data_IF_010689722553
#
_entry.id   IF_010689722553
#
_cell.length_a   1.000
_cell.length_b   1.000
_cell.length_c   1.000
_cell.angle_alpha   90.00
_cell.angle_beta   90.00
_cell.angle_gamma   90.00
#
_symmetry.space_group_name_H-M   'P 1'
#
loop_
_entity.id
_entity.type
_entity.pdbx_description
1 polymer ?
#
# COMPACT_ATOMS: atom_id res chain seq x y z
N UNK A 1 13.10 3.30 -9.87
CA UNK A 1 12.32 3.38 -10.93
C UNK A 1 11.28 3.08 -11.02
N UNK A 2 10.96 1.63 -10.28
CA UNK A 2 9.54 1.25 -9.77
C UNK A 2 8.35 1.69 -9.55
N UNK A 3 9.11 2.81 -8.20
CA UNK A 3 7.84 3.60 -7.61
C UNK A 3 7.54 4.63 -8.64
N UNK A 4 8.69 5.35 -9.82
CA UNK A 4 8.26 6.14 -10.97
C UNK A 4 6.92 5.86 -11.74
N UNK A 5 7.55 4.64 -12.17
CA UNK A 5 6.60 3.82 -13.08
C UNK A 5 5.09 4.09 -12.45
N UNK A 6 5.15 3.12 -11.43
CA UNK A 6 3.45 3.22 -10.71
C UNK A 6 3.03 3.77 -10.15
N UNK A 7 3.88 5.14 -10.25
CA UNK A 7 3.04 6.63 -9.79
C UNK A 7 2.81 7.38 -11.71
N UNK A 8 3.44 6.80 -12.09
CA UNK A 8 2.76 7.35 -13.53
C UNK A 8 1.79 6.34 -14.00
N UNK A 9 1.53 5.03 -13.54
CA UNK A 9 0.66 4.21 -14.12
C UNK A 9 -0.65 4.66 -13.34
N UNK A 10 -0.87 4.70 -11.94
CA UNK A 10 -1.70 5.57 -10.86
C UNK A 10 -1.77 6.33 -11.35
N UNK A 11 -1.50 7.70 -12.17
CA UNK A 11 -1.79 8.92 -12.63
C UNK A 11 -2.67 8.67 -13.64
N UNK A 12 -2.12 7.55 -14.59
CA UNK A 12 -3.22 7.60 -16.27
C UNK A 12 -3.93 6.75 -15.78
N UNK A 13 -4.67 6.06 -14.71
CA UNK A 13 -5.13 4.90 -14.18
C UNK A 13 -6.64 5.93 -13.71
N UNK A 14 -6.16 7.20 -12.65
CA UNK A 14 -7.08 7.58 -11.97
C UNK A 14 -7.37 9.38 -12.43
N UNK A 15 -6.86 9.38 -13.63
CA UNK A 15 -6.92 10.95 -14.33
C UNK A 15 -6.05 11.70 -13.37
N UNK A 16 -5.90 11.80 -11.73
CA UNK A 16 -5.76 12.44 -10.79
C UNK A 16 -4.53 12.31 -10.15
N UNK A 17 -3.42 13.20 -10.11
CA UNK A 17 -2.17 13.16 -9.23
C UNK A 17 -2.30 12.96 -7.95
N UNK A 18 -3.39 13.34 -7.16
CA UNK A 18 -3.71 13.44 -5.94
C UNK A 18 -3.64 11.94 -5.64
N UNK A 19 -4.15 10.94 -6.58
CA UNK A 19 -3.92 9.15 -5.85
C UNK A 19 -3.12 9.08 -6.52
N UNK A 20 -2.43 9.47 -7.24
CA UNK A 20 -0.79 9.00 -7.41
C UNK A 20 0.10 9.29 -6.19
N UNK A 21 0.35 10.30 -5.69
CA UNK A 21 0.65 10.68 -4.90
C UNK A 21 0.57 9.99 -3.64
N UNK A 22 -0.51 9.82 -3.23
CA UNK A 22 -0.89 8.77 -1.67
C UNK A 22 -1.06 7.55 -1.77
N UNK A 23 -0.67 7.26 -3.07
CA UNK A 23 -0.36 5.66 -3.62
C UNK A 23 1.35 5.74 -3.55
N UNK A 24 2.29 6.26 -3.55
CA UNK A 24 3.85 6.30 -4.63
C UNK A 24 4.39 6.63 -2.66
N UNK A 25 3.45 7.27 -2.15
CA UNK A 25 4.12 8.12 -0.52
C UNK A 25 4.19 6.59 0.22
N UNK A 26 2.93 5.78 -0.02
CA UNK A 26 2.90 4.48 1.12
C UNK A 26 3.57 3.79 0.59
N UNK A 27 3.84 3.37 -0.79
CA UNK A 27 4.96 2.25 -1.33
C UNK A 27 6.00 2.28 -0.72
N UNK A 28 6.61 3.58 -1.18
CA UNK A 28 8.12 4.23 -0.68
C UNK A 28 8.26 4.15 0.68
N UNK A 29 7.43 4.64 1.56
CA UNK A 29 7.12 4.86 2.99
C UNK A 29 7.36 2.61 3.18
N UNK A 30 6.83 1.81 2.54
CA UNK A 30 6.70 0.29 2.95
C UNK A 30 8.44 0.07 2.83
N UNK A 31 8.34 0.56 1.11
CA UNK A 31 10.08 0.04 1.27
C UNK A 31 10.81 0.10 2.23
N UNK A 32 11.03 1.41 2.64
CA UNK A 32 11.35 2.16 3.83
C UNK A 32 11.77 1.35 5.10
N UNK A 33 10.39 1.16 5.16
CA UNK A 33 10.00 0.25 6.54
C UNK A 33 10.84 -1.19 6.36
N UNK A 34 10.90 -1.59 5.31
CA UNK A 34 11.47 -3.10 5.05
C UNK A 34 12.84 -3.01 5.37
N UNK A 35 13.59 -2.16 4.56
CA UNK A 35 14.76 -1.66 4.89
C UNK A 35 15.05 -1.65 6.09
N UNK A 36 14.66 -0.96 6.91
CA UNK A 36 14.72 -0.14 7.93
C UNK A 36 14.61 -1.68 9.25
N UNK A 37 13.64 -2.09 8.81
CA UNK A 37 13.51 -3.97 9.49
C UNK A 37 14.44 -4.78 9.34
N UNK A 38 15.37 -4.52 8.38
CA UNK A 38 16.11 -5.40 7.55
C UNK A 38 17.70 -4.84 8.50
N UNK A 39 18.03 -3.69 8.56
CA UNK A 39 18.95 -3.16 8.93
C UNK A 39 18.99 -2.90 10.30
N UNK A 40 17.64 -3.22 11.53
CA UNK A 40 17.67 -3.47 12.62
C UNK A 40 17.57 -4.46 13.33
N UNK A 41 17.27 -5.82 12.04
CA UNK A 41 17.32 -7.07 12.71
C UNK A 41 18.75 -8.05 12.32
N UNK A 42 19.26 -6.86 12.12
CA UNK A 42 20.89 -7.52 11.12
C UNK A 42 21.53 -8.08 12.34
N UNK A 43 22.11 -9.35 12.02
CA UNK A 43 22.67 -10.65 13.43
C UNK A 43 22.26 -10.73 14.47
N UNK A 44 20.77 -10.02 14.32
CA UNK A 44 19.86 -10.59 15.70
C UNK A 44 19.06 -11.94 15.65
N UNK A 45 18.68 -12.31 14.15
CA UNK A 45 17.87 -13.54 13.81
C UNK A 45 19.06 -15.04 13.20
N UNK A 46 18.35 -15.76 13.46
CA UNK A 46 19.00 -17.28 13.21
C UNK A 46 19.39 -17.16 11.85
N UNK A 47 18.70 -16.39 11.17
CA UNK A 47 19.09 -16.18 9.76
C UNK A 47 19.60 -15.15 8.86
N UNK A 48 19.88 -15.60 7.24
CA UNK A 48 20.68 -14.34 6.89
C UNK A 48 19.55 -13.30 6.39
N UNK A 49 19.51 -11.86 6.70
CA UNK A 49 18.91 -10.99 6.22
C UNK A 49 20.00 -9.88 5.51
N UNK A 50 20.70 -10.70 4.57
CA UNK A 50 21.49 -9.88 3.70
C UNK A 50 20.74 -9.08 2.57
N UNK A 51 21.20 -7.73 1.84
CA UNK A 51 20.27 -7.24 0.55
C UNK A 51 21.06 -7.94 -0.30
N UNK A 52 20.56 -9.04 -0.86
CA UNK A 52 21.15 -9.51 -2.01
C UNK A 52 19.94 -9.42 -2.86
N UNK A 53 20.14 -10.03 -3.97
CA UNK A 53 18.97 -9.79 -5.25
C UNK A 53 17.48 -10.61 -5.19
N UNK A 54 17.88 -11.90 -3.81
CA UNK A 54 16.18 -12.18 -3.32
C UNK A 54 15.79 -10.92 -2.42
N UNK A 55 16.15 -10.08 -1.90
CA UNK A 55 15.86 -9.15 -0.96
C UNK A 55 15.14 -7.85 -2.13
N UNK A 56 15.95 -8.05 -3.03
CA UNK A 56 15.39 -6.42 -4.24
C UNK A 56 14.20 -7.25 -4.64
N UNK A 57 14.10 -8.74 -5.02
CA UNK A 57 12.69 -9.39 -5.64
C UNK A 57 11.75 -9.37 -4.53
N UNK A 58 12.32 -9.73 -3.40
CA UNK A 58 10.99 -9.17 -2.48
C UNK A 58 10.42 -8.20 -2.15
N UNK A 59 11.19 -6.94 -2.27
CA UNK A 59 10.76 -5.50 -2.77
C UNK A 59 9.90 -5.03 -3.50
N UNK A 60 10.26 -5.47 -4.76
CA UNK A 60 9.33 -5.63 -5.80
C UNK A 60 8.16 -6.10 -6.08
N UNK A 61 8.19 -7.70 -5.38
CA UNK A 61 6.94 -8.13 -5.30
C UNK A 61 5.57 -7.61 -4.16
N UNK A 62 6.20 -6.73 -2.59
CA UNK A 62 5.83 -6.37 -2.33
C UNK A 62 4.99 -4.69 -2.67
N UNK A 63 5.89 -3.91 -3.61
CA UNK A 63 5.33 -3.02 -4.05
C UNK A 63 3.88 -3.43 -5.37
N UNK A 64 4.27 -4.72 -5.39
CA UNK A 64 3.20 -5.11 -6.77
C UNK A 64 1.60 -5.69 -5.91
N UNK A 65 1.72 -5.94 -4.38
CA UNK A 65 1.12 -6.83 -3.81
C UNK A 65 0.21 -5.77 -3.48
N UNK A 66 1.27 -4.18 -2.89
CA UNK A 66 0.31 -3.41 -1.89
C UNK A 66 -0.36 -2.34 -3.11
N UNK A 67 0.05 -2.25 -3.98
CA UNK A 67 -0.48 -1.52 -5.05
C UNK A 67 -1.70 -1.44 -5.13
N UNK A 68 -1.94 -3.10 -5.42
CA UNK A 68 -3.66 -3.53 -5.54
C UNK A 68 -4.28 -3.24 -4.84
N UNK A 69 -3.99 -3.51 -3.75
CA UNK A 69 -4.93 -2.87 -2.28
C UNK A 69 -5.53 -1.71 -2.38
N UNK A 70 -4.18 -0.61 -2.80
CA UNK A 70 -4.06 1.12 -3.12
C UNK A 70 -5.57 0.96 -3.74
N UNK A 71 -4.89 0.34 -5.11
CA UNK A 71 -5.90 0.79 -6.36
C UNK A 71 -7.28 0.01 -5.98
N UNK A 72 -7.65 -1.09 -5.41
CA UNK A 72 -8.96 -0.99 -4.77
C UNK A 72 -9.52 -0.14 -3.86
N UNK A 73 -9.18 0.45 -3.32
CA UNK A 73 -9.58 1.09 -1.51
C UNK A 73 -9.71 2.26 -2.94
N UNK A 74 -8.79 2.99 -3.62
CA UNK A 74 -8.90 4.10 -4.21
C UNK A 74 -10.28 4.10 -5.07
N UNK A 75 -10.35 2.75 -6.40
CA UNK A 75 -11.16 2.57 -7.03
C UNK A 75 -12.96 2.80 -6.30
N UNK A 76 -12.97 2.74 -5.11
CA UNK A 76 -14.04 2.11 -4.25
C UNK A 76 -14.90 3.78 -4.06
N UNK A 77 -13.46 4.38 -3.40
CA UNK A 77 -13.10 5.93 -3.29
C UNK A 77 -14.17 6.63 -5.00
N UNK A 78 -13.69 6.29 -5.54
CA UNK A 78 -14.16 6.93 -6.59
C UNK A 78 -15.75 6.38 -6.98
N UNK A 79 -15.85 5.18 -6.89
CA UNK A 79 -17.28 4.81 -6.91
C UNK A 79 -18.51 5.80 -6.14
N UNK A 80 -17.96 5.95 -5.06
CA UNK A 80 -19.04 6.37 -3.71
C UNK A 80 -18.90 7.58 -4.00
N UNK A 81 -18.20 8.13 -4.52
CA UNK A 81 -18.48 9.80 -5.22
C UNK A 81 -19.18 9.94 -6.30
N UNK A 82 -19.34 9.08 -7.00
CA UNK A 82 -20.18 8.66 -8.22
C UNK A 82 -21.81 8.80 -7.50
N UNK A 83 -21.94 7.71 -7.20
CA UNK A 83 -23.19 7.12 -6.46
C UNK A 83 -23.94 8.08 -5.40
N UNK A 84 -22.81 8.81 -4.49
CA UNK A 84 -23.55 9.95 -3.53
C UNK A 84 -22.84 10.95 -3.17
N UNK A 85 -23.41 11.82 -4.67
CA UNK A 85 -22.64 13.08 -4.62
C UNK A 85 -22.80 14.14 -3.81
N UNK A 86 -23.77 14.23 -3.12
CA UNK A 86 -24.02 14.81 -1.92
C UNK A 86 -23.50 14.28 -0.42
N UNK A 87 -23.02 13.51 -0.60
CA UNK A 87 -22.59 13.45 0.73
C UNK A 87 -21.22 14.19 1.25
N UNK A 88 -21.19 14.04 2.40
CA UNK A 88 -19.44 14.60 2.56
C UNK A 88 -18.43 13.77 2.22
N UNK A 89 -17.38 14.51 1.45
CA UNK A 89 -16.44 13.37 1.26
C UNK A 89 -15.71 12.87 1.95
N UNK A 90 -15.56 13.56 3.55
CA UNK A 90 -15.02 12.33 4.38
C UNK A 90 -15.48 10.97 4.98
N UNK A 91 -17.16 11.05 4.54
CA UNK A 91 -17.63 9.82 5.01
C UNK A 91 -17.88 9.43 4.10
N UNK A 92 -17.65 9.72 2.64
CA UNK A 92 -17.43 8.75 1.38
C UNK A 92 -16.21 7.90 2.14
N UNK A 93 -14.89 8.77 2.05
CA UNK A 93 -13.95 7.79 2.05
C UNK A 93 -14.14 6.47 3.33
N UNK A 94 -14.60 7.79 4.40
CA UNK A 94 -14.46 6.19 5.27
C UNK A 94 -15.57 4.88 5.11
N UNK A 95 -16.93 5.19 4.31
CA UNK A 95 -17.29 4.38 3.87
C UNK A 95 -17.20 3.50 2.84
N UNK A 96 -16.40 3.93 1.85
CA UNK A 96 -15.46 3.07 0.87
C UNK A 96 -14.54 2.05 1.38
N UNK A 97 -13.20 3.09 2.27
CA UNK A 97 -12.51 2.18 3.54
C UNK A 97 -13.39 0.78 4.15
N UNK A 98 -14.53 0.94 4.42
CA UNK A 98 -15.25 0.19 5.41
C UNK A 98 -15.46 -0.92 4.63
N UNK A 99 -15.90 -0.78 3.36
CA UNK A 99 -16.64 -1.81 2.83
C UNK A 99 -15.58 -2.27 1.96
N UNK A 100 -14.07 -1.93 1.80
CA UNK A 100 -13.03 -2.84 1.29
C UNK A 100 -12.33 -3.59 2.22
N UNK A 101 -12.39 -3.19 3.55
CA UNK A 101 -11.65 -4.11 4.49
C UNK A 101 -11.45 -5.26 4.85
N UNK A 102 -12.96 -6.03 4.86
CA UNK A 102 -12.98 -7.64 4.86
C UNK A 102 -12.49 -7.93 3.79
N UNK A 103 -12.43 -7.48 2.33
CA UNK A 103 -11.44 -7.93 1.34
C UNK A 103 -10.30 -8.27 1.75
N UNK A 104 -9.48 -6.99 2.06
CA UNK A 104 -8.00 -5.70 2.47
C UNK A 104 -7.84 -7.37 3.19
N UNK A 105 -8.46 -7.41 4.63
CA UNK A 105 -8.13 -8.50 5.82
C UNK A 105 -8.00 -9.74 5.22
N UNK A 106 -9.07 -9.96 4.47
CA UNK A 106 -9.13 -11.52 4.02
C UNK A 106 -8.05 -12.19 3.30
N UNK A 107 -7.67 -10.89 1.91
CA UNK A 107 -6.44 -11.27 1.54
C UNK A 107 -5.17 -11.01 2.26
N UNK A 108 -4.87 -10.11 2.64
CA UNK A 108 -3.64 -10.32 3.05
C UNK A 108 -3.44 -11.34 4.20
N UNK A 109 -4.50 -11.72 5.14
CA UNK A 109 -4.69 -13.14 5.55
C UNK A 109 -4.69 -14.09 5.61
N UNK A 110 -5.24 -14.36 4.18
CA UNK A 110 -4.86 -15.94 3.36
C UNK A 110 -3.29 -15.91 3.03
N UNK A 111 -2.76 -14.76 2.33
CA UNK A 111 -1.38 -14.40 1.96
C UNK A 111 -0.37 -14.36 3.31
N UNK A 112 -0.53 -14.16 4.36
CA UNK A 112 -0.25 -14.63 5.91
C UNK A 112 0.00 -15.72 5.71
N UNK A 113 -0.88 -16.52 5.55
CA UNK A 113 -1.15 -17.86 6.60
C UNK A 113 -0.10 -18.60 5.11
N UNK A 114 -0.01 -18.54 3.89
CA UNK A 114 0.73 -19.04 3.37
C UNK A 114 2.21 -18.63 3.21
N UNK A 115 2.43 -17.63 3.76
CA UNK A 115 3.90 -17.06 3.82
C UNK A 115 4.66 -18.22 5.25
N UNK A 116 3.86 -17.81 6.14
CA UNK A 116 3.90 -18.30 7.04
C UNK A 116 3.87 -20.28 7.17
N UNK A 117 3.46 -20.47 6.09
CA UNK A 117 3.49 -22.14 6.29
C UNK A 117 5.42 -21.82 5.81
N UNK A 118 4.86 -21.63 4.76
CA UNK A 118 6.67 -21.35 3.97
C UNK A 118 7.82 -21.37 5.02
N UNK A 119 7.92 -20.52 5.67
CA UNK A 119 8.72 -20.22 6.94
C UNK A 119 9.03 -20.87 7.19
N UNK A 120 7.56 -22.13 7.92
CA UNK A 120 7.97 -23.55 8.80
C UNK A 120 8.25 -24.52 8.20
N UNK A 121 7.91 -24.78 6.89
CA UNK A 121 8.22 -25.52 6.19
C UNK A 121 9.32 -25.77 5.15
N UNK A 122 9.96 -24.56 5.04
CA UNK A 122 10.79 -23.95 3.65
C UNK A 122 12.35 -23.76 4.56
N UNK A 123 12.78 -24.22 3.45
CA UNK A 123 14.57 -24.20 3.91
C UNK A 123 14.86 -22.85 4.69
N UNK A 124 15.80 -23.22 5.00
CA UNK A 124 16.81 -21.90 5.61
C UNK A 124 17.47 -20.45 4.47
N UNK A 125 17.37 -21.03 2.89
CA UNK A 125 17.64 -20.39 2.19
C UNK A 125 16.77 -19.18 1.67
N UNK A 126 15.69 -19.51 1.62
CA UNK A 126 14.22 -18.07 1.63
C UNK A 126 13.71 -17.86 3.06
N UNK A 127 14.21 -17.71 3.78
CA UNK A 127 13.88 -17.08 5.06
C UNK A 127 13.75 -15.91 4.95
N UNK A 128 14.88 -15.82 5.05
CA UNK A 128 15.11 -13.97 4.59
C UNK A 128 14.03 -13.30 3.73
N UNK A 129 14.31 -13.80 2.42
CA UNK A 129 13.22 -14.08 1.41
C UNK A 129 11.52 -13.72 2.10
N UNK A 130 11.36 -14.88 2.76
CA UNK A 130 9.60 -14.72 3.12
C UNK A 130 9.29 -14.09 4.49
N UNK A 131 10.60 -13.77 5.34
CA UNK A 131 10.31 -12.83 6.61
C UNK A 131 10.40 -11.30 5.63
N UNK A 132 10.89 -11.02 4.82
CA UNK A 132 10.72 -9.76 3.89
C UNK A 132 9.34 -9.63 3.47
N UNK A 133 8.94 -10.47 2.94
CA UNK A 133 7.24 -10.32 2.17
C UNK A 133 6.36 -10.43 3.26
N UNK A 134 6.14 -11.52 4.39
CA UNK A 134 5.62 -10.82 5.11
C UNK A 134 5.39 -9.71 6.32
N UNK A 135 6.60 -9.12 6.58
CA UNK A 135 6.48 -7.79 6.67
C UNK A 135 5.69 -6.98 6.07
N UNK A 136 6.57 -6.94 4.37
CA UNK A 136 5.84 -5.97 3.43
C UNK A 136 3.94 -6.40 3.15
N UNK A 137 3.85 -7.35 2.99
CA UNK A 137 1.91 -7.42 3.26
C UNK A 137 1.73 -6.50 4.45
N UNK A 138 1.96 -7.28 5.83
CA UNK A 138 1.45 -6.54 6.67
C UNK A 138 1.50 -5.06 6.80
N UNK A 139 2.61 -3.96 6.72
CA UNK A 139 3.26 -2.59 6.45
C UNK A 139 2.52 -2.46 5.23
N UNK A 140 2.20 -3.11 3.65
CA UNK A 140 1.43 -2.51 3.08
C UNK A 140 0.46 -2.32 2.96
N UNK A 141 -0.78 -3.64 3.92
CA UNK A 141 -1.85 -3.34 3.84
C UNK A 141 -2.34 -2.15 4.80
N UNK A 142 -1.74 -1.80 5.86
CA UNK A 142 -1.94 -0.71 7.01
C UNK A 142 -1.36 0.23 6.54
N UNK A 143 -0.22 0.74 5.09
CA UNK A 143 0.01 1.81 4.43
C UNK A 143 -1.36 2.10 3.42
N UNK A 144 -2.17 1.72 3.23
CA UNK A 144 -3.08 1.25 1.90
C UNK A 144 -3.66 2.11 2.78
N UNK A 145 -4.35 1.98 4.26
CA UNK A 145 -5.16 2.68 4.84
C UNK A 145 -4.65 3.77 5.68
N UNK A 146 -3.78 3.88 6.23
CA UNK A 146 -3.36 4.62 6.96
C UNK A 146 -2.56 5.92 6.00
N UNK A 147 -1.75 5.73 5.03
CA UNK A 147 -0.95 6.49 4.40
C UNK A 147 -1.65 7.27 3.17
N UNK A 148 -1.76 6.02 2.35
CA UNK A 148 -2.29 5.98 0.62
C UNK A 148 -3.60 6.80 1.19
N UNK A 149 -4.12 6.45 1.94
CA UNK A 149 -5.60 7.11 1.69
C UNK A 149 -6.30 8.26 2.47
N UNK A 150 -5.68 8.37 3.63
CA UNK A 150 -5.35 10.41 4.19
C UNK A 150 -4.75 11.24 3.42
N UNK A 151 -3.56 10.65 2.73
CA UNK A 151 -2.72 11.52 2.11
C UNK A 151 -3.84 11.81 0.66
N UNK A 152 -4.04 11.21 -0.03
CA UNK A 152 -5.08 11.45 -1.01
C UNK A 152 -5.82 12.02 -0.93
N UNK A 153 -6.82 12.41 0.73
CA UNK A 153 -7.94 12.65 0.75
C UNK A 153 -7.61 14.29 1.42
N UNK A 154 -6.78 14.31 1.86
CA UNK A 154 -6.00 15.36 2.23
C UNK A 154 -6.20 16.44 0.62
N UNK A 155 -5.20 15.62 -0.07
CA UNK A 155 -4.68 16.56 -1.39
C UNK A 155 -6.01 17.30 -2.07
N UNK A 156 -7.28 16.03 -1.88
CA UNK A 156 -8.23 15.97 -3.19
C UNK A 156 -9.09 16.80 -1.94
N UNK A 157 -9.54 17.40 -0.68
CA UNK A 157 -10.06 18.06 0.30
C UNK A 157 -9.73 19.84 -0.32
N UNK A 158 -8.19 20.12 -0.23
CA UNK A 158 -7.48 20.95 -0.32
C UNK A 158 -7.69 21.96 -2.30
N UNK A 159 -8.04 20.74 -2.89
CA UNK A 159 -8.14 21.25 -4.13
C UNK A 159 -9.69 21.67 -4.33
N UNK A 160 -10.66 20.53 -3.91
CA UNK A 160 -12.11 21.11 -3.52
C UNK A 160 -12.38 22.53 -2.89
N UNK A 161 -11.65 23.18 -2.09
CA UNK A 161 -11.62 24.11 -1.25
C UNK A 161 -11.00 25.43 -2.38
N UNK A 162 -10.13 24.80 -3.25
CA UNK A 162 -9.47 25.93 -4.37
C UNK A 162 -10.29 26.20 -4.89
N UNK A 163 -11.11 25.36 -5.75
CA UNK A 163 -11.78 25.49 -6.76
C UNK A 163 -13.34 25.56 -6.39
N UNK A 164 -13.57 25.81 -5.14
CA UNK A 164 -14.37 26.28 -4.50
C UNK A 164 -14.66 28.05 -4.82
N UNK A 165 -13.07 28.47 -4.00
CA UNK A 165 -12.68 29.82 -4.02
C UNK A 165 -12.38 30.90 -5.30
N UNK A 166 -12.39 30.16 -6.44
CA UNK A 166 -12.25 30.44 -7.63
C UNK A 166 -13.44 30.51 -8.23
N UNK A 167 -14.69 29.98 -7.95
CA UNK A 167 -15.91 30.16 -8.54
C UNK A 167 -16.75 31.39 -7.63
N UNK A 168 -16.03 32.29 -6.23
CA UNK A 168 -16.84 33.23 -6.03
C UNK A 168 -16.22 34.22 -6.44
#
# INVERSE_FOLDING_TARGET
>A
FSLIAIGLYITFRFKRWQWATGATAALAFNALLIIGIFSMFYGLLPFNLEVNQAFIAAILTIIGYAINDTVVVFDRIREYMTLYPKRNFADLVNGAINSTLSRTINTSGTTLVTLLAIVIFGGETIRGFIFALIIGVVVGTAATIFIATPLAYDLMTKRMKKAEIEKK
#
